data_IF_884375366068
#
_entry.id   IF_884375366068
#
_cell.length_a   1.000
_cell.length_b   1.000
_cell.length_c   1.000
_cell.angle_alpha   90.00
_cell.angle_beta   90.00
_cell.angle_gamma   90.00
#
_symmetry.space_group_name_H-M   'P 1'
#
loop_
_entity.id
_entity.type
_entity.pdbx_description
1 polymer ?
#
# COMPACT_ATOMS: atom_id res chain seq x y z
N UNK A 1 -15.86 -1.50 8.06
CA UNK A 1 -15.79 -1.20 6.66
C UNK A 1 -15.17 -1.97 5.38
N UNK A 2 -14.10 -2.75 5.71
CA UNK A 2 -13.15 -3.20 5.41
C UNK A 2 -14.27 -4.50 4.62
N UNK A 3 -15.37 -5.10 5.37
CA UNK A 3 -15.96 -6.51 5.01
C UNK A 3 -17.25 -5.72 4.07
N UNK A 4 -18.10 -4.40 4.03
CA UNK A 4 -18.75 -4.19 3.31
C UNK A 4 -17.68 -3.01 1.81
N UNK A 5 -16.90 -3.00 2.38
CA UNK A 5 -15.95 -2.42 1.05
C UNK A 5 -15.69 -3.71 -0.01
N UNK A 6 -15.38 -4.90 0.48
CA UNK A 6 -15.19 -6.15 -0.62
C UNK A 6 -16.40 -6.22 -0.71
N UNK A 7 -17.90 -6.21 -0.27
CA UNK A 7 -19.07 -6.34 -0.93
C UNK A 7 -19.67 -5.41 -1.92
N UNK A 8 -19.02 -4.29 -1.65
CA UNK A 8 -19.20 -3.68 -3.10
C UNK A 8 -18.30 -3.78 -4.02
N UNK A 9 -16.97 -4.22 -3.98
CA UNK A 9 -16.20 -4.53 -4.73
C UNK A 9 -16.42 -5.43 -5.56
N UNK A 10 -16.48 -6.40 -5.04
CA UNK A 10 -17.06 -8.22 -5.26
C UNK A 10 -18.65 -8.40 -6.55
N UNK A 11 -19.54 -6.89 -6.01
CA UNK A 11 -20.71 -7.14 -6.60
C UNK A 11 -20.43 -6.03 -7.88
N UNK A 12 -19.31 -5.42 -8.62
CA UNK A 12 -18.91 -5.02 -9.56
C UNK A 12 -17.78 -5.22 -10.52
N UNK A 13 -17.97 -6.24 -11.10
CA UNK A 13 -17.30 -7.20 -11.79
C UNK A 13 -16.30 -6.44 -13.03
N UNK A 14 -16.68 -4.75 -13.67
CA UNK A 14 -16.05 -3.97 -13.99
C UNK A 14 -14.96 -3.12 -13.47
N UNK A 15 -15.20 -3.01 -11.99
CA UNK A 15 -14.02 -2.39 -11.28
C UNK A 15 -13.13 -3.55 -10.65
N UNK A 16 -13.19 -4.98 -10.22
CA UNK A 16 -12.17 -5.43 -10.17
C UNK A 16 -11.16 -5.52 -11.40
N UNK A 17 -11.81 -5.79 -12.66
CA UNK A 17 -11.37 -5.75 -13.66
C UNK A 17 -10.37 -5.17 -13.89
N UNK A 18 -10.77 -3.40 -13.86
CA UNK A 18 -10.26 -2.38 -13.97
C UNK A 18 -8.72 -2.10 -13.14
N UNK A 19 -9.37 -2.71 -11.15
CA UNK A 19 -8.58 -2.46 -10.88
C UNK A 19 -7.35 -4.02 -10.68
N UNK A 20 -7.29 -4.85 -11.30
CA UNK A 20 -6.62 -5.67 -12.07
C UNK A 20 -5.50 -5.45 -13.19
N UNK A 21 -6.22 -4.71 -14.00
CA UNK A 21 -5.18 -4.47 -14.93
C UNK A 21 -4.06 -3.72 -14.81
N UNK A 22 -3.77 -2.73 -13.79
CA UNK A 22 -2.23 -2.60 -13.65
C UNK A 22 -1.72 -3.82 -13.38
N UNK A 23 -2.38 -5.10 -12.94
CA UNK A 23 -1.40 -6.08 -11.47
C UNK A 23 -0.77 -7.00 -12.96
N UNK A 24 -1.84 -7.11 -14.49
CA UNK A 24 -1.68 -8.61 -15.56
C UNK A 24 -0.52 -8.04 -16.27
N UNK A 25 -0.40 -6.42 -16.57
CA UNK A 25 0.72 -5.58 -17.34
C UNK A 25 1.66 -5.92 -16.62
N UNK A 26 1.87 -5.40 -15.38
CA UNK A 26 3.12 -5.62 -14.42
C UNK A 26 3.44 -6.61 -14.05
N UNK A 27 3.00 -7.84 -13.20
CA UNK A 27 3.33 -8.65 -13.40
C UNK A 27 3.27 -9.84 -14.68
N UNK A 28 2.38 -9.60 -15.92
CA UNK A 28 3.36 -10.55 -16.92
C UNK A 28 4.45 -9.76 -17.42
N UNK A 29 5.09 -8.38 -16.95
CA UNK A 29 6.17 -8.46 -17.41
C UNK A 29 7.37 -8.76 -16.27
N UNK A 30 6.80 -8.81 -15.07
CA UNK A 30 7.65 -9.39 -13.87
C UNK A 30 8.00 -10.95 -14.36
N UNK A 31 7.16 -11.24 -15.01
CA UNK A 31 7.05 -13.10 -14.65
C UNK A 31 8.02 -12.72 -16.67
N UNK A 32 7.59 -12.22 -17.53
CA UNK A 32 8.83 -12.19 -18.63
C UNK A 32 10.40 -11.45 -18.33
N UNK A 33 10.71 -11.02 -17.10
CA UNK A 33 11.66 -10.85 -16.38
C UNK A 33 12.74 -11.57 -16.04
N UNK A 34 11.98 -12.67 -15.34
CA UNK A 34 11.99 -13.79 -14.47
C UNK A 34 12.53 -14.53 -15.22
N UNK A 35 11.90 -14.83 -16.47
CA UNK A 35 11.85 -16.04 -17.28
C UNK A 35 13.64 -15.65 -18.12
N UNK A 36 13.48 -14.65 -18.62
CA UNK A 36 14.51 -13.78 -19.34
C UNK A 36 15.88 -13.89 -18.57
N UNK A 37 16.07 -13.90 -17.40
CA UNK A 37 17.09 -13.60 -16.71
C UNK A 37 17.76 -15.17 -16.68
N UNK A 38 16.13 -16.16 -15.87
CA UNK A 38 16.68 -17.34 -16.34
C UNK A 38 17.13 -18.35 -17.35
N UNK A 39 16.88 -17.88 -18.44
CA UNK A 39 17.30 -18.53 -19.89
C UNK A 39 18.31 -17.83 -19.98
N UNK A 40 18.85 -16.55 -19.47
CA UNK A 40 20.46 -15.84 -19.82
C UNK A 40 21.28 -15.93 -19.15
N UNK A 41 20.75 -16.55 -17.35
CA UNK A 41 21.87 -16.71 -16.63
C UNK A 41 22.81 -17.55 -16.63
N UNK A 42 22.88 -18.85 -17.17
CA UNK A 42 24.09 -19.67 -17.48
C UNK A 42 25.32 -18.77 -18.45
N UNK A 43 24.76 -18.01 -19.19
CA UNK A 43 25.66 -17.11 -19.75
C UNK A 43 26.03 -15.70 -19.30
N UNK A 44 25.65 -15.17 -18.45
CA UNK A 44 25.56 -14.43 -17.49
C UNK A 44 26.92 -14.55 -16.96
N UNK A 45 26.32 -15.44 -15.65
CA UNK A 45 27.22 -16.07 -14.34
C UNK A 45 28.58 -16.62 -15.42
N UNK A 46 28.82 -17.40 -16.46
CA UNK A 46 30.01 -17.85 -17.02
C UNK A 46 30.93 -16.80 -17.43
N UNK A 47 30.13 -15.54 -18.16
CA UNK A 47 30.99 -14.35 -18.49
C UNK A 47 31.55 -14.09 -16.90
N UNK A 48 30.57 -13.55 -15.99
CA UNK A 48 31.26 -13.16 -14.60
C UNK A 48 32.10 -13.91 -13.83
N UNK A 49 32.36 -15.16 -14.44
CA UNK A 49 32.79 -16.14 -13.36
C UNK A 49 34.28 -16.61 -14.39
N UNK A 50 34.98 -15.88 -15.06
CA UNK A 50 36.38 -16.90 -15.58
C UNK A 50 37.15 -16.90 -14.45
N UNK A 51 37.41 -16.92 -13.56
CA UNK A 51 38.60 -17.47 -12.56
C UNK A 51 37.87 -18.13 -12.09
N UNK A 52 36.50 -19.03 -12.32
CA UNK A 52 35.88 -20.68 -12.44
C UNK A 52 36.85 -21.69 -13.36
N UNK A 53 36.97 -21.17 -14.32
CA UNK A 53 37.37 -21.65 -15.74
C UNK A 53 38.54 -22.53 -15.62
N UNK A 54 39.22 -22.78 -14.25
CA UNK A 54 40.48 -23.72 -13.90
C UNK A 54 40.03 -24.65 -12.64
N UNK A 55 38.71 -24.24 -12.50
CA UNK A 55 37.84 -25.05 -11.13
C UNK A 55 37.91 -27.25 -11.75
N UNK A 56 37.74 -27.49 -10.84
CA UNK A 56 36.73 -28.80 -10.98
C UNK A 56 35.40 -28.35 -10.89
N UNK A 57 35.30 -29.71 -12.04
CA UNK A 57 33.74 -29.49 -12.77
C UNK A 57 32.83 -29.18 -12.15
N UNK A 58 33.19 -30.39 -10.87
CA UNK A 58 31.75 -30.25 -9.89
C UNK A 58 31.70 -28.90 -8.86
N UNK A 59 33.13 -28.64 -8.34
CA UNK A 59 32.84 -27.02 -7.67
C UNK A 59 32.56 -25.97 -8.22
N UNK A 60 32.53 -25.93 -10.04
CA UNK A 60 32.60 -25.08 -10.70
C UNK A 60 30.65 -24.88 -11.41
N UNK A 61 30.44 -26.35 -11.79
CA UNK A 61 29.03 -26.34 -11.63
C UNK A 61 28.13 -26.13 -10.35
N UNK A 62 28.66 -26.69 -8.96
CA UNK A 62 27.95 -26.01 -8.22
C UNK A 62 27.53 -24.61 -7.55
N UNK A 63 29.20 -23.93 -7.73
CA UNK A 63 28.74 -22.42 -7.96
C UNK A 63 27.96 -21.90 -8.42
N UNK A 64 28.28 -22.00 -9.81
CA UNK A 64 27.26 -21.66 -11.27
C UNK A 64 25.86 -21.33 -11.15
N UNK A 65 25.50 -22.65 -10.47
CA UNK A 65 24.04 -23.03 -10.34
C UNK A 65 23.80 -22.51 -9.36
N UNK A 66 24.58 -22.26 -8.17
CA UNK A 66 23.95 -21.74 -7.05
C UNK A 66 23.82 -20.38 -7.25
N UNK A 67 24.48 -19.97 -7.75
CA UNK A 67 24.53 -18.25 -8.05
C UNK A 67 23.36 -17.94 -9.14
N UNK A 68 23.40 -18.76 -10.49
CA UNK A 68 21.96 -18.80 -10.87
C UNK A 68 20.66 -18.86 -10.02
N UNK A 69 20.18 -19.74 -9.75
CA UNK A 69 19.31 -19.97 -8.75
C UNK A 69 19.10 -18.71 -7.31
N UNK A 70 20.37 -18.26 -6.79
CA UNK A 70 20.32 -17.31 -6.15
C UNK A 70 19.47 -15.97 -6.87
N UNK A 71 20.44 -15.87 -8.17
CA UNK A 71 20.03 -14.45 -8.77
C UNK A 71 18.54 -14.18 -9.48
N UNK A 72 18.00 -15.61 -9.43
CA UNK A 72 16.61 -15.65 -9.98
C UNK A 72 15.67 -15.42 -8.31
N UNK A 73 16.57 -15.91 -7.62
CA UNK A 73 15.17 -15.82 -6.08
C UNK A 73 15.28 -14.42 -6.05
N UNK A 74 16.48 -13.67 -6.07
CA UNK A 74 16.83 -12.02 -5.90
C UNK A 74 15.89 -11.04 -6.98
N UNK A 75 15.89 -11.53 -8.25
CA UNK A 75 15.39 -10.58 -9.34
C UNK A 75 13.57 -10.94 -9.04
N UNK A 76 13.31 -12.10 -8.49
CA UNK A 76 11.81 -12.34 -7.91
C UNK A 76 11.54 -11.67 -6.92
N UNK A 77 11.95 -11.62 -5.92
CA UNK A 77 11.95 -10.90 -4.48
C UNK A 77 11.93 -9.49 -4.82
N UNK A 78 12.77 -8.67 -5.33
CA UNK A 78 13.06 -7.58 -5.72
C UNK A 78 12.09 -6.68 -6.89
N UNK A 79 11.58 -7.94 -7.79
CA UNK A 79 10.88 -7.45 -8.91
C UNK A 79 9.14 -7.86 -8.12
N UNK A 80 8.93 -8.57 -6.82
CA UNK A 80 7.66 -8.41 -6.75
C UNK A 80 7.67 -7.31 -5.95
N UNK A 81 8.16 -6.59 -5.08
CA UNK A 81 8.53 -5.63 -4.83
C UNK A 81 8.32 -3.96 -5.51
N UNK A 82 9.19 -4.33 -6.45
CA UNK A 82 8.45 -3.17 -7.85
C UNK A 82 7.51 -3.37 -8.25
N UNK A 83 6.89 -4.75 -8.49
CA UNK A 83 5.67 -4.94 -8.91
C UNK A 83 4.33 -4.29 -8.50
N UNK A 84 4.76 -4.50 -7.23
CA UNK A 84 3.46 -4.27 -5.92
C UNK A 84 3.61 -2.73 -6.01
N UNK A 85 4.55 -1.79 -6.14
CA UNK A 85 4.89 -0.69 -5.90
C UNK A 85 4.30 -0.03 -7.36
N UNK A 86 4.68 -0.56 -8.59
CA UNK A 86 4.16 -0.21 -9.81
C UNK A 86 2.54 -0.56 -9.85
N UNK A 87 2.34 -1.45 -9.66
CA UNK A 87 1.23 -1.60 -9.67
C UNK A 87 0.11 -0.70 -9.39
N UNK A 88 0.55 -0.38 -7.85
CA UNK A 88 -0.22 0.47 -6.61
C UNK A 88 -0.42 2.09 -7.30
N UNK A 89 0.77 2.67 -8.26
CA UNK A 89 1.25 3.47 -8.95
C UNK A 89 -0.01 3.92 -9.66
N UNK A 90 0.05 2.65 -11.05
CA UNK A 90 -0.86 2.92 -12.32
C UNK A 90 -2.19 2.57 -11.42
N UNK A 91 -2.45 2.22 -10.41
CA UNK A 91 -3.65 2.16 -9.56
C UNK A 91 -4.39 3.05 -9.05
N UNK A 92 -3.79 3.87 -8.81
CA UNK A 92 -4.07 5.31 -8.09
C UNK A 92 -5.37 6.10 -8.77
N UNK A 93 -5.70 6.18 -10.00
CA UNK A 93 -6.37 7.14 -10.90
C UNK A 93 -7.62 5.51 -10.82
N UNK A 94 -7.82 4.86 -10.37
CA UNK A 94 -8.87 3.90 -10.30
C UNK A 94 -9.32 3.46 -9.11
N UNK A 95 -9.07 3.66 -8.27
CA UNK A 95 -9.31 3.94 -7.15
C UNK A 95 -9.84 5.07 -6.20
N UNK A 96 -9.35 6.19 -6.67
CA UNK A 96 -9.96 7.92 -6.74
C UNK A 96 -11.45 7.99 -7.31
N UNK A 97 -11.49 6.58 -8.58
CA UNK A 97 -12.67 6.60 -9.24
C UNK A 97 -13.52 5.62 -8.30
N UNK A 98 -13.20 4.79 -7.74
CA UNK A 98 -13.82 3.59 -6.45
C UNK A 98 -14.26 4.94 -5.48
N UNK A 99 -13.48 5.24 -4.83
CA UNK A 99 -14.17 6.41 -3.90
C UNK A 99 -15.47 7.19 -4.39
N UNK A 100 -15.06 8.15 -5.45
CA UNK A 100 -16.32 8.75 -5.64
C UNK A 100 -17.46 8.15 -6.04
N UNK A 101 -17.46 6.90 -6.70
CA UNK A 101 -18.65 6.00 -6.78
C UNK A 101 -19.08 5.79 -5.23
N UNK A 102 -18.57 5.39 -4.33
CA UNK A 102 -18.77 4.96 -3.29
C UNK A 102 -19.53 6.36 -2.53
N UNK A 103 -19.02 7.49 -2.70
CA UNK A 103 -19.12 9.10 -2.46
C UNK A 103 -20.88 9.14 -3.24
N UNK A 104 -20.98 8.98 -4.18
CA UNK A 104 -22.14 9.66 -5.00
C UNK A 104 -23.18 8.40 -4.50
N UNK A 105 -23.27 7.10 -4.16
CA UNK A 105 -23.98 6.44 -3.61
C UNK A 105 -24.70 6.78 -2.16
N UNK A 106 -23.44 7.66 -1.33
CA UNK A 106 -23.84 8.03 -0.06
C UNK A 106 -24.18 9.17 0.14
N UNK A 107 -25.03 9.95 -1.15
CA UNK A 107 -25.60 11.60 -1.11
C UNK A 107 -24.58 12.69 -1.89
N UNK A 108 -23.54 12.16 -2.44
CA UNK A 108 -22.20 13.37 -2.60
C UNK A 108 -21.84 13.87 -2.13
N UNK A 109 -20.67 14.77 -2.27
CA UNK A 109 -19.73 15.22 -2.02
C UNK A 109 -20.91 16.87 -1.95
N UNK A 110 -20.42 18.13 -1.09
CA UNK A 110 -21.08 19.47 -1.72
C UNK A 110 -19.92 19.70 -2.72
N UNK A 111 -19.73 20.47 -3.69
CA UNK A 111 -18.48 21.00 -4.64
C UNK A 111 -17.73 22.52 -3.78
N UNK A 112 -17.30 21.70 -2.89
CA UNK A 112 -15.95 22.77 -2.05
C UNK A 112 -14.81 22.91 -3.33
N UNK A 113 -14.37 24.13 -2.92
CA UNK A 113 -13.42 25.03 -3.78
C UNK A 113 -12.09 23.46 -3.31
N UNK A 114 -11.76 23.05 -4.24
CA UNK A 114 -10.88 21.86 -4.36
C UNK A 114 -9.54 22.63 -3.85
N UNK A 115 -8.87 22.49 -2.90
CA UNK A 115 -7.54 22.67 -2.52
C UNK A 115 -6.67 22.40 -3.94
N UNK A 116 -5.64 23.41 -4.00
CA UNK A 116 -4.82 23.24 -5.46
C UNK A 116 -3.90 22.44 -5.45
N UNK A 117 -3.49 21.84 -6.67
CA UNK A 117 -3.01 20.57 -7.22
C UNK A 117 -1.79 20.68 -6.27
N UNK A 118 -1.24 21.35 -6.12
CA UNK A 118 -0.11 21.96 -5.02
C UNK A 118 0.03 21.46 -3.78
N UNK A 119 -1.34 22.00 -3.47
CA UNK A 119 -1.08 21.73 -1.91
C UNK A 119 -1.18 20.40 -1.40
N UNK A 120 -2.09 19.73 -2.58
CA UNK A 120 -2.49 17.98 -2.47
C UNK A 120 -1.05 17.28 -2.29
N UNK A 121 -0.43 17.98 -3.57
CA UNK A 121 0.97 17.20 -3.75
C UNK A 121 1.59 17.43 -2.82
N UNK A 122 1.38 18.30 -1.72
CA UNK A 122 2.73 18.87 -0.73
C UNK A 122 2.02 18.24 0.17
N UNK A 123 0.76 18.33 0.67
CA UNK A 123 0.45 17.16 1.47
C UNK A 123 0.37 16.05 2.15
N UNK A 124 0.53 15.33 0.53
CA UNK A 124 0.60 13.85 -0.26
C UNK A 124 2.08 13.11 0.21
N UNK A 125 2.89 14.36 0.14
CA UNK A 125 4.53 14.54 0.53
C UNK A 125 4.71 14.24 1.66
N UNK A 126 4.38 15.37 2.80
CA UNK A 126 4.36 15.38 4.13
C UNK A 126 3.83 13.81 4.59
N UNK A 127 3.15 13.31 3.77
CA UNK A 127 2.47 12.16 4.57
C UNK A 127 3.64 10.54 4.45
N UNK A 128 3.94 10.92 3.33
CA UNK A 128 5.15 9.58 2.71
C UNK A 128 6.32 10.12 3.72
N UNK A 129 6.77 11.31 3.79
CA UNK A 129 7.81 12.01 4.53
C UNK A 129 7.92 11.59 5.84
N UNK A 130 6.48 11.48 6.23
CA UNK A 130 6.32 11.14 7.88
C UNK A 130 6.55 9.81 8.32
N UNK A 131 5.66 8.98 6.85
CA UNK A 131 6.35 7.17 6.96
C UNK A 131 7.33 7.20 6.99
N UNK A 132 8.44 7.57 6.01
CA UNK A 132 9.61 7.25 5.71
C UNK A 132 10.82 7.61 7.22
N UNK A 133 10.07 8.78 7.88
CA UNK A 133 11.26 8.75 9.04
C UNK A 133 10.55 8.16 10.73
N UNK A 134 9.71 7.89 10.12
CA UNK A 134 9.18 6.88 11.14
C UNK A 134 9.52 5.33 10.98
N UNK A 135 10.09 5.06 10.00
CA UNK A 135 10.14 3.99 9.61
C UNK A 135 11.67 3.52 9.64
N UNK A 136 12.53 4.48 9.47
CA UNK A 136 13.83 4.58 9.79
C UNK A 136 13.81 4.88 11.23
N UNK A 137 13.55 5.43 11.84
CA UNK A 137 13.37 5.40 13.71
C UNK A 137 13.04 3.99 13.93
N UNK A 138 11.84 3.52 13.63
CA UNK A 138 11.81 2.01 13.85
C UNK A 138 13.17 0.87 13.60
N UNK A 139 13.79 0.89 12.40
CA UNK A 139 14.88 0.48 11.82
C UNK A 139 15.64 0.73 13.14
N UNK A 140 16.10 1.85 13.06
CA UNK A 140 17.20 2.01 13.91
C UNK A 140 16.59 1.21 15.63
N UNK A 141 15.69 1.73 16.46
CA UNK A 141 14.87 0.77 17.46
C UNK A 141 15.21 -0.67 17.28
N UNK A 142 14.72 -1.14 16.07
CA UNK A 142 14.92 -3.02 15.92
C UNK A 142 16.07 -3.07 16.27
N UNK A 143 17.33 -2.64 16.31
CA UNK A 143 18.74 -2.72 17.30
C UNK A 143 18.88 -2.94 18.77
N UNK A 144 17.67 -2.42 19.29
CA UNK A 144 17.36 -3.18 20.52
C UNK A 144 17.24 -4.46 21.12
N UNK A 145 18.32 -5.43 21.66
CA UNK A 145 17.68 -6.81 21.69
C UNK A 145 16.50 -6.64 22.68
N UNK A 146 15.73 -7.87 22.39
CA UNK A 146 13.99 -7.81 22.82
C UNK A 146 13.00 -7.26 22.96
N UNK A 147 13.42 -5.69 22.79
CA UNK A 147 12.76 -4.98 22.71
C UNK A 147 12.44 -4.71 20.73
N UNK A 148 12.99 -4.44 20.32
CA UNK A 148 13.10 -4.25 18.65
C UNK A 148 12.79 -6.04 18.05
N UNK A 149 12.81 -6.71 18.46
CA UNK A 149 11.82 -8.04 17.96
C UNK A 149 10.48 -8.08 18.56
N UNK A 150 10.55 -7.55 19.22
CA UNK A 150 8.70 -7.67 20.15
C UNK A 150 7.97 -6.49 20.21
N UNK A 151 8.16 -5.05 21.02
CA UNK A 151 7.58 -4.03 20.35
C UNK A 151 7.58 -3.15 19.49
N UNK A 152 8.52 -2.97 18.65
CA UNK A 152 8.33 -2.26 17.45
C UNK A 152 8.23 -2.39 16.36
N UNK A 153 7.54 -3.78 15.85
CA UNK A 153 7.06 -4.34 14.81
C UNK A 153 5.56 -4.12 15.17
N UNK A 154 4.78 -4.26 16.73
CA UNK A 154 3.79 -4.31 16.85
C UNK A 154 3.82 -2.26 16.96
N UNK A 155 4.26 -1.48 17.34
CA UNK A 155 3.98 -0.08 17.06
C UNK A 155 4.17 0.34 15.89
N UNK A 156 5.41 -0.11 14.84
CA UNK A 156 5.71 -0.04 13.66
C UNK A 156 4.18 -0.25 12.71
N UNK A 157 3.26 -1.63 13.48
CA UNK A 157 2.30 -2.28 12.71
C UNK A 157 1.25 -1.02 12.63
N UNK A 158 1.03 -0.44 14.00
CA UNK A 158 -0.05 0.42 14.34
C UNK A 158 0.18 1.49 13.73
N UNK A 159 1.35 2.21 13.50
CA UNK A 159 1.93 3.71 13.18
C UNK A 159 1.36 3.49 11.41
N UNK A 160 1.93 2.44 10.50
CA UNK A 160 1.63 2.72 9.09
C UNK A 160 0.59 2.25 9.35
N UNK A 161 -0.32 1.14 9.96
CA UNK A 161 -1.79 0.99 9.74
C UNK A 161 -2.79 2.29 10.09
N UNK A 162 -2.34 3.61 10.82
CA UNK A 162 -3.00 4.70 11.22
C UNK A 162 -2.49 5.78 9.58
N UNK A 163 -1.38 5.95 9.45
CA UNK A 163 -1.29 6.47 7.78
C UNK A 163 -1.45 6.21 7.39
N UNK A 164 -1.94 4.80 6.75
CA UNK A 164 -2.74 3.87 6.08
C UNK A 164 -4.17 4.63 5.83
N UNK A 165 -5.02 4.43 6.56
CA UNK A 165 -6.23 5.10 7.19
C UNK A 165 -6.30 6.58 6.81
N UNK A 166 -4.78 7.17 6.93
CA UNK A 166 -5.05 9.00 6.85
C UNK A 166 -5.38 8.85 4.75
N UNK A 167 -4.59 8.06 4.46
CA UNK A 167 -4.13 7.71 3.05
C UNK A 167 -5.59 7.40 2.52
N UNK A 168 -6.10 6.34 2.53
CA UNK A 168 -7.66 5.53 2.38
C UNK A 168 -8.92 6.50 2.65
N UNK A 169 -8.67 7.39 3.61
CA UNK A 169 -9.73 8.24 3.77
C UNK A 169 -9.66 10.18 2.90
N UNK A 170 -8.11 10.20 2.27
CA UNK A 170 -7.73 11.34 1.67
C UNK A 170 -9.11 11.68 0.79
N UNK A 171 -9.34 10.84 -0.24
CA UNK A 171 -10.13 11.60 -1.78
C UNK A 171 -11.76 12.02 -0.91
N UNK A 172 -12.07 11.01 0.50
CA UNK A 172 -13.44 11.51 0.87
C UNK A 172 -13.22 13.52 1.32
N UNK A 173 -12.08 13.31 2.10
CA UNK A 173 -11.55 14.79 3.39
C UNK A 173 -11.13 15.55 2.31
N UNK A 174 -10.51 15.88 1.04
CA UNK A 174 -9.98 16.01 0.08
C UNK A 174 -11.45 17.55 -0.67
N UNK A 175 -12.28 16.29 -1.29
CA UNK A 175 -13.56 16.85 -1.73
C UNK A 175 -14.21 17.95 -0.63
N UNK A 176 -14.09 17.93 0.68
CA UNK A 176 -14.74 18.53 1.38
C UNK A 176 -13.78 19.59 2.10
N UNK A 177 -12.95 19.91 1.41
CA UNK A 177 -11.68 20.96 1.77
C UNK A 177 -11.00 20.99 2.49
N UNK A 178 -11.00 19.83 3.46
CA UNK A 178 -10.53 19.23 4.64
C UNK A 178 -8.90 19.30 4.85
N UNK A 179 -8.42 20.26 5.56
CA UNK A 179 -6.49 20.51 5.52
C UNK A 179 -6.18 18.98 5.93
N UNK A 180 -5.06 18.61 6.00
CA UNK A 180 -4.53 17.72 6.44
C UNK A 180 -4.29 17.64 8.01
N UNK A 181 -4.28 18.50 8.69
CA UNK A 181 -4.55 18.67 10.10
C UNK A 181 -5.46 18.58 10.88
N UNK A 182 -6.66 18.57 9.69
CA UNK A 182 -8.22 18.71 10.78
C UNK A 182 -8.19 17.12 10.33
N UNK A 183 -7.58 16.51 9.11
CA UNK A 183 -7.96 14.99 8.73
C UNK A 183 -7.33 14.10 10.05
N UNK A 184 -6.30 14.56 10.17
CA UNK A 184 -5.16 14.01 11.47
C UNK A 184 -5.64 14.18 12.91
N UNK A 185 -6.46 15.38 12.97
CA UNK A 185 -7.58 15.43 14.13
C UNK A 185 -8.91 14.37 14.28
N UNK A 186 -9.09 14.38 13.51
CA UNK A 186 -10.65 13.96 13.32
C UNK A 186 -10.17 11.81 13.11
N UNK A 187 -9.26 11.91 12.66
CA UNK A 187 -8.75 10.51 13.13
C UNK A 187 -8.54 10.07 14.36
N UNK A 188 -7.51 11.37 14.62
CA UNK A 188 -7.44 11.55 16.37
C UNK A 188 -8.27 11.25 16.84
N UNK A 189 -9.49 11.78 17.22
CA UNK A 189 -10.72 11.46 18.26
C UNK A 189 -11.79 10.57 17.66
N UNK A 190 -10.69 9.85 16.45
CA UNK A 190 -11.83 8.29 16.26
C UNK A 190 -10.85 7.23 16.06
N UNK A 191 -9.71 7.12 17.31
CA UNK A 191 -8.44 6.15 17.19
C UNK A 191 -8.78 4.77 17.32
N UNK A 192 -10.07 4.42 18.15
CA UNK A 192 -9.88 3.00 17.65
C UNK A 192 -10.99 1.97 16.59
N UNK A 193 -12.00 3.55 15.77
CA UNK A 193 -12.50 3.37 14.85
C UNK A 193 -11.45 3.64 13.52
N UNK A 194 -10.49 4.53 13.47
CA UNK A 194 -9.44 4.27 12.55
C UNK A 194 -8.44 3.31 12.43
N UNK A 195 -7.81 2.40 13.38
CA UNK A 195 -7.24 1.36 13.48
C UNK A 195 -7.91 -0.04 13.08
N UNK A 196 -9.05 0.05 14.33
CA UNK A 196 -9.88 -1.33 13.71
C UNK A 196 -10.30 -1.48 12.06
N UNK A 197 -10.23 -0.14 11.70
CA UNK A 197 -10.25 -0.19 10.05
C UNK A 197 -8.94 -0.68 9.18
N UNK A 198 -8.00 0.04 9.19
CA UNK A 198 -6.79 -0.07 8.75
C UNK A 198 -5.86 -0.69 9.28
N UNK A 199 -5.49 -1.14 10.60
CA UNK A 199 -4.97 -1.98 10.51
C UNK A 199 -4.60 -3.31 9.96
N UNK A 200 -6.30 -4.00 9.84
CA UNK A 200 -6.19 -4.89 9.04
C UNK A 200 -6.10 -4.87 7.50
N UNK A 201 -6.59 -3.72 7.07
CA UNK A 201 -6.15 -3.40 5.60
C UNK A 201 -5.04 -3.35 5.31
N UNK A 202 -4.01 -2.85 6.06
CA UNK A 202 -2.94 -2.27 6.35
C UNK A 202 -1.65 -3.74 6.32
N UNK A 203 -1.97 -4.85 7.20
CA UNK A 203 -1.41 -6.29 6.81
C UNK A 203 -1.78 -7.06 6.20
N UNK A 204 -3.35 -6.69 5.56
CA UNK A 204 -3.54 -7.82 4.23
C UNK A 204 -2.73 -7.60 2.74
N UNK A 205 -2.54 -6.05 2.71
CA UNK A 205 -1.36 -5.35 1.74
C UNK A 205 0.12 -5.34 2.01
N UNK A 206 0.67 -6.23 3.11
CA UNK A 206 1.80 -6.34 3.27
C UNK A 206 2.06 -7.63 2.21
N UNK A 207 0.97 -8.46 1.76
CA UNK A 207 1.06 -8.75 0.60
C UNK A 207 0.61 -8.42 -0.46
N UNK A 208 1.95 -8.71 -1.78
CA UNK A 208 1.84 -8.24 -2.42
C UNK A 208 0.33 -8.45 -3.94
N UNK A 209 0.40 -9.43 -4.02
CA UNK A 209 -0.60 -10.36 -4.47
C UNK A 209 -1.89 -9.96 -3.71
N UNK A 210 -2.26 -10.06 -2.58
CA UNK A 210 -3.66 -9.65 -1.72
C UNK A 210 -3.87 -8.18 -1.76
N UNK A 211 -2.80 -7.07 -1.82
CA UNK A 211 -2.48 -6.33 -1.75
C UNK A 211 -3.77 -5.51 -3.22
N UNK A 212 -3.83 -6.48 -4.36
CA UNK A 212 -4.16 -6.07 -5.95
C UNK A 212 -5.77 -6.05 -5.59
N UNK A 213 -6.36 -6.92 -5.01
CA UNK A 213 -8.29 -7.07 -4.50
C UNK A 213 -8.00 -6.40 -3.17
N UNK A 214 -7.35 -6.29 -2.44
CA UNK A 214 -7.52 -5.33 -1.02
C UNK A 214 -7.45 -4.20 -1.36
N UNK A 215 -6.60 -2.98 -2.11
CA UNK A 215 -6.70 -1.78 -2.63
C UNK A 215 -7.93 -1.52 -2.72
N UNK A 216 -8.97 -1.65 -3.81
CA UNK A 216 -10.18 -1.53 -4.62
C UNK A 216 -10.78 -1.92 -2.66
N UNK A 217 -11.08 -2.62 -1.91
CA UNK A 217 -11.96 -2.89 -0.92
C UNK A 217 -11.77 -1.76 0.54
N UNK A 218 -10.55 -1.62 0.40
CA UNK A 218 -9.78 -0.38 1.24
C UNK A 218 -10.55 1.14 0.67
N UNK A 219 -9.83 0.92 0.11
CA UNK A 219 -10.63 2.83 -0.67
C UNK A 219 -11.94 2.65 -0.64
N UNK A 220 -13.08 1.77 -0.75
CA UNK A 220 -13.87 1.70 -0.37
C UNK A 220 -14.49 1.78 0.51
N UNK A 221 -14.16 1.33 1.66
CA UNK A 221 -13.87 0.72 2.83
C UNK A 221 -13.84 2.29 3.83
N UNK A 222 -12.74 3.17 2.97
CA UNK A 222 -12.54 4.33 3.69
C UNK A 222 -13.34 5.39 3.76
N UNK A 223 -13.81 5.65 2.24
CA UNK A 223 -15.02 6.25 1.85
C UNK A 223 -16.64 6.33 2.91
N UNK A 224 -16.51 4.88 3.38
CA UNK A 224 -17.54 4.63 4.05
C UNK A 224 -16.87 4.86 5.90
N UNK A 225 -15.88 5.36 5.98
CA UNK A 225 -15.31 5.14 7.36
C UNK A 225 -15.23 6.67 7.50
N UNK A 226 -14.38 7.39 6.33
CA UNK A 226 -15.23 9.05 6.17
C UNK A 226 -16.23 9.38 6.79
N UNK A 227 -17.19 9.22 6.24
CA UNK A 227 -18.38 9.85 5.97
C UNK A 227 -19.03 9.18 7.15
N UNK A 228 -19.01 8.19 8.09
CA UNK A 228 -19.26 8.00 9.58
C UNK A 228 -18.67 8.32 10.59
N UNK A 229 -17.74 9.00 10.37
CA UNK A 229 -17.03 9.62 11.17
C UNK A 229 -17.37 11.25 11.29
N UNK A 230 -17.73 11.68 9.89
CA UNK A 230 -18.32 13.02 9.61
C UNK A 230 -19.41 13.25 10.62
N UNK A 231 -20.54 12.18 10.09
CA UNK A 231 -21.66 11.90 10.78
C UNK A 231 -21.34 12.02 12.40
N UNK A 232 -20.69 10.74 13.07
CA UNK A 232 -20.35 11.11 14.51
C UNK A 232 -20.44 12.28 14.75
N UNK A 233 -19.04 13.10 14.20
CA UNK A 233 -18.52 14.42 14.59
C UNK A 233 -19.87 15.16 14.63
N UNK A 234 -20.63 15.17 13.57
CA UNK A 234 -21.96 16.33 13.84
C UNK A 234 -22.75 15.75 15.30
N UNK A 235 -22.93 14.52 14.91
CA UNK A 235 -23.55 14.20 16.72
C UNK A 235 -23.36 14.90 17.41
N UNK A 236 -21.58 14.94 17.83
CA UNK A 236 -21.23 15.31 18.71
C UNK A 236 -21.91 16.36 18.65
N UNK A 237 -21.52 17.68 17.96
CA UNK A 237 -21.21 19.21 17.51
C UNK A 237 -23.44 19.29 17.88
N UNK A 238 -24.17 18.26 17.57
CA UNK A 238 -25.64 18.53 17.95
C UNK A 238 -25.86 17.90 19.89
N UNK A 239 -24.61 17.57 20.25
CA UNK A 239 -25.18 17.21 21.90
C UNK A 239 -24.60 18.56 22.16
N UNK A 240 -25.62 19.46 23.46
CA UNK A 240 -25.82 20.37 24.37
C UNK A 240 -24.40 20.28 25.18
N UNK A 241 -23.39 21.22 25.74
CA UNK A 241 -22.39 21.00 26.15
C UNK A 241 -23.31 21.07 27.86
N UNK A 242 -23.66 20.20 28.97
CA UNK A 242 -24.15 19.94 29.88
C UNK A 242 -23.11 20.28 31.02
#
# INVERSE_FOLDING_TARGET
MLLRGFGIVLRSPRLLLLGALPALITGSLLVAAVIALAVWAPDLIAWATPFADSWDSTARELLRTGLGISAVVATAAVGLLVFAAVTLAIGAPFYERIAEHVERKLGGVPEQDVTTWWQDTADNAKVVGTGVLVDAVFMLADFIPVVGSTVVPVVAACTNAWLFGLELTVVPFTRRGLPLAARRALLGRNRAMALGFALPCYLLCLVPLVAIVVMPAATAGGALLAHRMLETEAARAAQPQS
#
